data_IF_610779861942
#
_entry.id   IF_610779861942
#
_cell.length_a   1.000
_cell.length_b   1.000
_cell.length_c   1.000
_cell.angle_alpha   90.00
_cell.angle_beta   90.00
_cell.angle_gamma   90.00
#
_symmetry.space_group_name_H-M   'P 1'
#
loop_
_entity.id
_entity.type
_entity.pdbx_description
1 polymer ?
#
# COMPACT_ATOMS: atom_id res chain seq x y z
N UNK A 1 -23.14 19.79 25.67
CA UNK A 1 -22.12 20.37 25.80
C UNK A 1 -20.90 19.24 26.10
N UNK A 2 -19.66 18.90 25.46
CA UNK A 2 -18.93 17.59 25.79
C UNK A 2 -18.40 17.34 24.07
N UNK A 3 -17.34 18.03 23.90
CA UNK A 3 -16.37 17.64 22.69
C UNK A 3 -16.29 16.21 22.80
N UNK A 4 -16.30 15.73 21.72
CA UNK A 4 -16.25 14.08 21.23
C UNK A 4 -14.51 14.18 20.46
N UNK A 5 -13.45 13.99 21.39
CA UNK A 5 -12.30 13.34 21.08
C UNK A 5 -11.65 12.93 19.54
N UNK A 6 -10.64 13.36 18.69
CA UNK A 6 -10.73 12.72 17.91
C UNK A 6 -9.28 11.69 17.83
N UNK A 7 -9.25 10.14 17.64
CA UNK A 7 -7.70 9.77 17.79
C UNK A 7 -8.01 8.57 16.66
N UNK A 8 -7.20 9.15 15.44
CA UNK A 8 -7.27 7.72 14.45
C UNK A 8 -5.78 7.35 14.86
N UNK A 9 -5.51 6.24 14.90
CA UNK A 9 -4.37 5.25 15.00
C UNK A 9 -3.69 5.54 14.16
N UNK A 10 -2.98 6.14 13.94
CA UNK A 10 -1.91 5.96 12.85
C UNK A 10 -1.14 5.25 13.07
N UNK A 11 -0.74 4.44 12.21
CA UNK A 11 0.86 3.12 12.77
C UNK A 11 1.56 3.42 10.69
N UNK A 12 2.31 3.56 10.27
CA UNK A 12 3.50 4.06 9.69
C UNK A 12 3.45 5.34 9.09
N UNK A 13 3.68 6.43 9.66
CA UNK A 13 4.83 7.21 9.14
C UNK A 13 5.61 8.32 9.85
N UNK A 14 6.90 8.00 10.27
CA UNK A 14 7.89 9.13 10.40
C UNK A 14 9.31 8.44 10.91
N UNK A 15 9.99 9.72 10.49
CA UNK A 15 11.60 9.33 11.29
C UNK A 15 11.52 10.06 12.66
N UNK A 16 12.10 9.36 14.05
CA UNK A 16 12.64 9.71 14.76
C UNK A 16 13.02 8.87 15.60
N UNK A 17 13.64 8.00 16.38
CA UNK A 17 14.56 7.80 17.24
C UNK A 17 14.30 6.37 18.35
N UNK A 18 14.68 5.73 18.26
CA UNK A 18 15.56 4.74 20.00
C UNK A 18 14.66 3.63 20.39
N UNK A 19 14.79 2.21 19.64
CA UNK A 19 14.80 1.49 21.02
C UNK A 19 14.79 1.36 21.67
N UNK A 20 14.24 1.23 22.75
CA UNK A 20 14.58 0.23 23.75
C UNK A 20 12.93 -1.00 23.44
N UNK A 21 14.16 -1.63 23.75
CA UNK A 21 13.53 -3.43 23.28
C UNK A 21 13.84 -4.02 25.00
N UNK A 22 12.45 -4.50 25.85
CA UNK A 22 12.06 -5.64 26.22
C UNK A 22 10.35 -5.05 27.18
N UNK A 23 9.45 -5.66 26.49
CA UNK A 23 8.30 -5.80 27.04
C UNK A 23 7.15 -4.26 26.15
N UNK A 24 6.62 -5.05 25.72
CA UNK A 24 5.46 -4.19 24.15
C UNK A 24 4.18 -3.80 25.53
N UNK A 25 4.30 -2.55 25.96
CA UNK A 25 3.43 -1.53 26.95
C UNK A 25 3.10 -0.80 26.54
N UNK A 26 1.55 -0.73 26.67
CA UNK A 26 0.58 0.55 25.62
C UNK A 26 0.74 1.50 26.99
N UNK A 27 0.96 2.51 26.87
CA UNK A 27 0.57 3.61 27.75
C UNK A 27 -0.90 4.55 27.53
N UNK A 28 -1.70 4.58 27.83
CA UNK A 28 -2.31 5.26 28.17
C UNK A 28 -2.33 6.69 28.06
N UNK A 29 -2.04 7.33 26.88
CA UNK A 29 -1.45 8.93 26.58
C UNK A 29 -2.35 10.16 27.41
N UNK A 30 -3.47 9.85 28.10
CA UNK A 30 -4.12 10.68 28.82
C UNK A 30 -4.07 10.59 30.29
N UNK A 31 -3.69 9.28 30.83
CA UNK A 31 -3.74 8.94 31.73
C UNK A 31 -2.04 8.66 32.94
N UNK A 32 -1.73 8.18 31.56
CA UNK A 32 -0.38 7.54 32.19
C UNK A 32 0.07 6.32 32.39
N UNK A 33 -1.78 5.35 32.85
CA UNK A 33 -1.04 4.31 32.90
C UNK A 33 -0.46 3.42 32.21
N UNK A 34 0.12 2.29 32.29
CA UNK A 34 0.49 1.17 31.82
C UNK A 34 -0.35 0.02 31.54
N UNK A 35 -0.98 -0.93 30.43
CA UNK A 35 -1.49 -1.77 30.49
C UNK A 35 -0.73 -2.57 29.62
N UNK A 36 -0.54 -3.94 29.81
CA UNK A 36 -0.49 -5.04 28.96
C UNK A 36 -1.02 -5.13 27.74
N UNK A 37 -0.66 -5.73 26.48
CA UNK A 37 -1.71 -6.56 25.61
C UNK A 37 -2.18 -7.75 26.13
N UNK A 38 -2.00 -8.17 27.24
CA UNK A 38 -2.71 -9.68 27.51
C UNK A 38 -4.36 -9.20 28.19
N UNK A 39 -3.77 -7.87 29.21
CA UNK A 39 -5.38 -7.67 30.20
C UNK A 39 -6.32 -6.69 29.28
N UNK A 40 -6.08 -6.47 28.27
CA UNK A 40 -7.16 -5.51 27.07
C UNK A 40 -7.77 -6.95 26.55
N UNK A 41 -7.30 -8.05 26.44
CA UNK A 41 -7.68 -8.96 25.68
C UNK A 41 -9.07 -9.63 27.00
N UNK A 42 -8.69 -10.26 28.18
CA UNK A 42 -9.49 -10.17 29.36
C UNK A 42 -10.64 -9.17 29.98
N UNK A 43 -10.38 -7.98 29.44
CA UNK A 43 -11.49 -7.51 29.70
C UNK A 43 -12.68 -7.52 28.87
N UNK A 44 -12.51 -8.08 27.54
CA UNK A 44 -13.53 -8.38 26.49
C UNK A 44 -13.92 -9.50 26.73
N UNK A 45 -13.74 -10.74 27.64
CA UNK A 45 -14.26 -11.74 27.95
C UNK A 45 -15.55 -11.47 28.59
N UNK A 46 -15.29 -10.65 29.70
CA UNK A 46 -16.77 -10.34 30.53
C UNK A 46 -17.65 -9.65 30.20
N UNK A 47 -18.56 -10.45 29.40
CA UNK A 47 -20.01 -9.82 29.59
C UNK A 47 -20.42 -8.62 28.11
N UNK A 48 -21.73 -9.38 27.20
CA UNK A 48 -22.53 -9.00 26.43
C UNK A 48 -23.08 -9.79 25.72
N UNK A 49 -24.41 -10.48 26.06
CA UNK A 49 -25.03 -10.96 25.23
C UNK A 49 -25.91 -10.51 24.08
N UNK A 50 -25.45 -11.84 23.44
CA UNK A 50 -26.07 -10.85 21.61
C UNK A 50 -27.52 -10.89 21.26
N UNK A 51 -27.71 -9.03 21.04
CA UNK A 51 -29.12 -8.96 20.59
C UNK A 51 -29.43 -9.55 19.57
N UNK A 52 -30.80 -10.51 19.57
CA UNK A 52 -31.54 -10.89 18.70
C UNK A 52 -31.99 -10.04 17.85
N UNK A 53 -32.20 -8.67 18.42
CA UNK A 53 -32.63 -7.72 17.59
C UNK A 53 -31.81 -6.96 16.69
N UNK A 54 -30.60 -7.17 16.35
CA UNK A 54 -29.34 -7.04 15.86
C UNK A 54 -29.48 -8.19 14.59
N UNK A 55 -29.29 -9.39 15.21
CA UNK A 55 -29.66 -10.71 14.28
C UNK A 55 -30.23 -10.59 13.14
N UNK A 56 -31.73 -10.14 13.53
CA UNK A 56 -33.10 -9.91 12.59
C UNK A 56 -33.04 -9.07 11.41
N UNK A 57 -32.02 -8.04 11.95
CA UNK A 57 -31.47 -6.52 10.77
C UNK A 57 -30.56 -7.33 10.09
N UNK A 58 -29.81 -8.23 10.74
CA UNK A 58 -29.03 -8.52 9.08
C UNK A 58 -29.29 -9.50 8.13
N UNK A 59 -30.02 -10.78 9.00
CA UNK A 59 -31.20 -11.17 7.95
C UNK A 59 -31.98 -10.68 6.98
N UNK A 60 -32.21 -9.22 7.95
CA UNK A 60 -33.36 -8.30 6.62
C UNK A 60 -32.40 -7.68 5.36
N UNK A 61 -31.21 -7.48 5.92
CA UNK A 61 -30.07 -6.75 5.35
C UNK A 61 -29.21 -7.50 4.18
N UNK A 62 -29.52 -8.91 4.41
CA UNK A 62 -29.09 -9.95 3.47
C UNK A 62 -29.92 -10.35 2.76
N UNK A 63 -31.40 -10.72 2.91
CA UNK A 63 -32.45 -10.50 2.17
C UNK A 63 -32.48 -9.85 0.70
N UNK A 64 -32.35 -8.40 1.13
CA UNK A 64 -32.53 -7.43 0.30
C UNK A 64 -30.72 -7.26 -0.80
N UNK A 65 -29.92 -7.51 -0.12
CA UNK A 65 -28.84 -8.07 -1.25
C UNK A 65 -28.81 -9.24 -1.88
N UNK A 66 -29.57 -10.12 -1.50
CA UNK A 66 -30.18 -11.51 -2.64
C UNK A 66 -30.54 -10.94 -3.54
N UNK A 67 -32.37 -10.46 -3.47
CA UNK A 67 -32.65 -9.54 -4.87
C UNK A 67 -31.86 -8.80 -5.71
N UNK A 68 -31.35 -7.78 -4.82
CA UNK A 68 -30.85 -7.07 -6.03
C UNK A 68 -29.38 -7.96 -6.52
N UNK A 69 -28.67 -8.72 -6.03
CA UNK A 69 -27.63 -9.51 -7.25
C UNK A 69 -28.34 -10.39 -7.77
N UNK A 70 -29.66 -11.11 -7.89
CA UNK A 70 -30.24 -11.77 -8.41
C UNK A 70 -31.21 -10.80 -10.07
N UNK A 71 -31.51 -9.61 -9.65
CA UNK A 71 -31.38 -8.88 -10.80
C UNK A 71 -30.02 -7.94 -11.62
N UNK A 72 -29.16 -8.56 -10.77
CA UNK A 72 -28.00 -7.92 -11.80
C UNK A 72 -27.96 -9.18 -13.06
N UNK A 73 -28.00 -10.56 -12.59
CA UNK A 73 -27.84 -12.05 -12.92
C UNK A 73 -28.75 -11.98 -14.23
N UNK A 74 -30.01 -11.39 -14.85
CA UNK A 74 -30.84 -11.02 -15.50
C UNK A 74 -30.46 -10.26 -16.76
N UNK A 75 -29.61 -9.19 -16.28
CA UNK A 75 -29.82 -8.46 -17.92
C UNK A 75 -28.17 -8.76 -18.48
N UNK A 76 -27.70 -9.73 -17.98
CA UNK A 76 -26.07 -9.83 -19.03
C UNK A 76 -26.70 -11.39 -19.57
N UNK A 77 -27.06 -11.14 -20.97
CA UNK A 77 -27.02 -12.28 -21.80
C UNK A 77 -27.30 -11.13 -23.54
N UNK A 78 -25.46 -11.49 -23.37
CA UNK A 78 -24.91 -10.92 -24.93
C UNK A 78 -23.69 -11.36 -25.18
N UNK A 79 -23.78 -12.12 -26.18
CA UNK A 79 -22.86 -13.14 -26.43
C UNK A 79 -21.26 -12.85 -26.83
N UNK A 80 -20.58 -13.90 -26.84
CA UNK A 80 -19.05 -13.61 -26.73
C UNK A 80 -18.94 -14.10 -28.56
N UNK A 81 -17.96 -13.69 -29.10
CA UNK A 81 -17.28 -13.70 -30.19
C UNK A 81 -16.07 -12.85 -30.37
N UNK A 82 -14.91 -13.72 -30.13
CA UNK A 82 -13.89 -13.62 -30.99
C UNK A 82 -13.04 -11.74 -31.10
N UNK A 83 -11.90 -11.54 -30.45
CA UNK A 83 -10.83 -11.11 -31.44
C UNK A 83 -9.72 -11.18 -30.99
N UNK A 84 -8.67 -12.35 -31.50
CA UNK A 84 -7.33 -12.95 -31.08
C UNK A 84 -6.54 -11.60 -32.17
N UNK A 85 -4.97 -11.31 -31.34
CA UNK A 85 -4.14 -11.22 -31.42
C UNK A 85 -3.89 -8.96 -31.14
N UNK A 86 -2.80 -9.47 -30.21
CA UNK A 86 -1.67 -8.02 -30.25
C UNK A 86 -0.88 -8.55 -29.66
N UNK A 87 0.10 -9.24 -30.26
CA UNK A 87 1.25 -8.77 -30.74
C UNK A 87 2.46 -7.38 -29.92
N UNK A 88 3.01 -8.14 -29.24
CA UNK A 88 4.55 -7.45 -29.21
C UNK A 88 4.16 -5.90 -29.24
N UNK A 89 4.45 -5.45 -27.87
CA UNK A 89 4.68 -3.76 -28.04
C UNK A 89 6.15 -3.90 -27.86
N UNK A 90 6.62 -3.50 -29.04
CA UNK A 90 7.82 -2.66 -29.78
C UNK A 90 8.05 -1.77 -28.37
N UNK A 91 9.20 -1.86 -27.52
CA UNK A 91 9.36 -0.89 -27.12
C UNK A 91 9.66 0.47 -27.55
N UNK A 92 8.73 1.27 -27.25
CA UNK A 92 9.24 2.77 -28.17
C UNK A 92 10.71 3.15 -27.47
N UNK A 93 11.66 3.84 -28.38
CA UNK A 93 12.48 3.95 -27.83
C UNK A 93 12.31 5.76 -27.82
N UNK A 94 12.53 5.67 -26.44
CA UNK A 94 12.27 7.38 -26.02
C UNK A 94 13.75 7.83 -25.69
N UNK A 95 13.77 9.36 -26.42
CA UNK A 95 14.95 10.34 -26.45
C UNK A 95 15.41 10.61 -25.27
N UNK A 96 14.95 10.04 -24.28
CA UNK A 96 15.92 10.52 -23.06
C UNK A 96 16.81 9.52 -22.66
N UNK A 97 16.77 8.13 -23.61
CA UNK A 97 18.03 7.17 -23.39
C UNK A 97 19.28 7.86 -23.39
N UNK A 98 19.55 8.84 -24.52
CA UNK A 98 20.57 8.86 -24.91
C UNK A 98 21.17 10.35 -24.27
N UNK A 99 20.91 10.75 -23.10
CA UNK A 99 21.43 11.64 -22.80
C UNK A 99 22.44 11.71 -21.34
N UNK A 100 23.25 11.78 -21.15
CA UNK A 100 24.40 11.69 -20.33
C UNK A 100 23.96 12.86 -18.82
N UNK A 101 23.29 12.37 -17.73
CA UNK A 101 23.06 13.44 -16.76
C UNK A 101 24.01 13.51 -16.11
N UNK A 102 24.20 14.56 -14.83
CA UNK A 102 25.55 14.43 -13.68
C UNK A 102 24.40 14.99 -12.86
N UNK A 103 24.82 14.53 -11.60
CA UNK A 103 24.70 15.38 -10.80
C UNK A 103 25.85 16.38 -9.99
N UNK A 104 25.23 17.90 -9.67
CA UNK A 104 26.09 18.84 -9.26
C UNK A 104 25.98 18.66 -7.62
N UNK A 105 26.80 18.31 -7.06
CA UNK A 105 26.03 18.73 -5.44
C UNK A 105 27.29 19.95 -4.75
N UNK A 106 26.16 20.89 -4.15
CA UNK A 106 26.86 21.73 -3.28
C UNK A 106 27.40 21.96 -1.86
N UNK A 107 28.23 22.63 -1.61
CA UNK A 107 28.42 22.44 -0.05
C UNK A 107 27.95 23.04 0.55
N UNK A 108 27.13 23.78 0.47
CA UNK A 108 25.90 24.74 1.52
C UNK A 108 24.97 25.28 0.42
N UNK A 109 24.01 25.91 1.30
CA UNK A 109 22.71 26.66 0.32
C UNK A 109 23.69 28.00 -0.22
N UNK A 110 24.22 28.48 0.43
CA UNK A 110 24.76 29.86 0.04
C UNK A 110 24.95 29.73 -1.33
N UNK A 111 26.00 28.73 -1.60
CA UNK A 111 27.01 28.32 -2.74
C UNK A 111 25.61 27.98 -3.80
N UNK A 112 24.99 26.80 -3.43
CA UNK A 112 23.68 26.75 -4.33
C UNK A 112 22.86 28.05 -4.81
N UNK A 113 22.67 28.73 -3.95
CA UNK A 113 21.34 29.62 -4.36
C UNK A 113 22.76 30.91 -5.33
N UNK A 114 23.84 30.84 -5.05
CA UNK A 114 24.67 31.40 -5.86
C UNK A 114 24.74 31.11 -7.33
N UNK A 115 25.15 29.72 -7.43
CA UNK A 115 24.97 29.14 -8.92
C UNK A 115 23.60 29.14 -9.48
N UNK A 116 22.93 28.91 -8.85
CA UNK A 116 20.91 28.75 -9.18
C UNK A 116 20.67 30.34 -9.97
N UNK A 117 21.16 31.40 -9.38
CA UNK A 117 21.15 32.71 -9.55
C UNK A 117 22.05 33.06 -11.06
N UNK A 118 23.01 32.30 -10.94
CA UNK A 118 23.56 32.67 -12.09
C UNK A 118 23.61 32.07 -13.24
N UNK A 119 22.71 30.93 -13.21
CA UNK A 119 22.36 29.93 -14.38
C UNK A 119 20.95 30.82 -14.46
N UNK A 120 20.14 31.44 -14.12
CA UNK A 120 19.03 32.33 -14.49
C UNK A 120 19.51 33.44 -15.83
N UNK A 121 20.34 33.79 -15.07
CA UNK A 121 21.50 35.37 -15.84
C UNK A 121 21.97 34.67 -17.17
N UNK A 122 22.52 33.30 -17.37
CA UNK A 122 23.07 32.99 -18.56
C UNK A 122 22.30 32.49 -19.71
N UNK A 123 21.08 32.47 -19.59
CA UNK A 123 20.19 32.60 -20.61
C UNK A 123 20.23 31.41 -21.59
N UNK A 124 18.93 29.44 -21.49
CA UNK A 124 19.17 28.92 -21.93
C UNK A 124 19.90 27.71 -21.82
N UNK A 125 21.39 28.07 -22.31
CA UNK A 125 22.52 27.18 -22.03
C UNK A 125 22.96 26.16 -21.17
N UNK A 126 22.35 26.18 -19.71
CA UNK A 126 22.35 25.64 -18.85
C UNK A 126 21.75 25.90 -17.54
N UNK A 127 20.38 25.66 -17.81
CA UNK A 127 19.02 25.65 -17.32
C UNK A 127 19.42 24.03 -16.35
N UNK A 128 19.40 23.62 -15.08
CA UNK A 128 19.39 22.69 -14.61
C UNK A 128 17.92 21.84 -15.42
N UNK A 129 17.97 20.30 -15.28
CA UNK A 129 16.76 19.64 -15.94
C UNK A 129 15.91 19.33 -14.61
N UNK A 130 16.48 19.15 -13.31
CA UNK A 130 15.95 19.17 -11.81
C UNK A 130 17.09 19.71 -10.95
N UNK A 131 16.13 20.70 -10.00
CA UNK A 131 16.94 20.57 -8.79
C UNK A 131 15.91 20.35 -7.79
N UNK A 132 17.20 19.85 -6.81
CA UNK A 132 16.78 19.08 -5.42
C UNK A 132 17.02 20.09 -4.09
N UNK A 133 16.51 21.07 -4.24
CA UNK A 133 16.80 21.74 -3.11
C UNK A 133 17.13 22.15 -1.76
N UNK A 134 16.58 20.26 -1.60
CA UNK A 134 16.95 20.12 0.18
C UNK A 134 17.88 19.51 0.25
N UNK A 135 18.52 19.04 -1.05
CA UNK A 135 19.47 18.41 -1.13
C UNK A 135 20.92 19.59 -1.49
N UNK A 136 20.90 20.29 -1.69
CA UNK A 136 21.19 21.16 -2.86
C UNK A 136 22.13 20.99 -3.73
N UNK A 137 21.09 20.13 -4.39
CA UNK A 137 21.36 19.64 -5.70
C UNK A 137 21.35 20.15 -7.36
N UNK A 138 21.88 20.41 -8.30
CA UNK A 138 21.41 20.60 -9.81
C UNK A 138 21.64 19.75 -10.79
N UNK A 139 20.69 18.96 -11.16
CA UNK A 139 20.81 18.13 -12.42
C UNK A 139 21.08 18.28 -13.61
N UNK A 140 22.00 18.21 -14.45
CA UNK A 140 22.45 18.86 -15.61
C UNK A 140 22.71 17.98 -16.80
N UNK A 141 22.81 18.59 -18.10
CA UNK A 141 23.24 17.60 -19.02
C UNK A 141 24.42 18.29 -19.22
N UNK A 142 25.81 17.60 -18.86
CA UNK A 142 27.18 17.83 -19.66
C UNK A 142 27.73 16.64 -20.75
N UNK A 143 28.18 17.73 -21.15
CA UNK A 143 27.90 17.08 -23.05
C UNK A 143 29.73 16.63 -23.00
N UNK A 144 30.67 17.28 -22.09
CA UNK A 144 31.77 17.01 -22.56
C UNK A 144 32.81 16.72 -21.21
N UNK A 145 33.94 15.84 -21.32
CA UNK A 145 35.10 15.77 -19.74
C UNK A 145 35.41 17.30 -19.31
N UNK A 146 35.67 18.17 -20.56
CA UNK A 146 35.77 19.48 -20.08
C UNK A 146 34.81 20.44 -19.18
N UNK A 147 33.29 20.09 -19.67
CA UNK A 147 32.45 20.75 -18.90
C UNK A 147 32.10 20.54 -17.58
N UNK A 148 32.49 18.97 -17.36
CA UNK A 148 32.33 18.26 -16.16
C UNK A 148 33.88 18.94 -15.06
N UNK A 149 34.61 18.97 -15.66
CA UNK A 149 36.13 19.31 -15.01
C UNK A 149 35.63 21.04 -14.86
N UNK A 150 35.36 21.66 -15.45
CA UNK A 150 34.67 23.19 -15.24
C UNK A 150 34.01 23.39 -14.17
N UNK A 151 32.96 22.56 -14.18
CA UNK A 151 31.93 22.11 -12.67
C UNK A 151 32.83 22.04 -11.23
N UNK A 152 33.22 21.02 -11.57
CA UNK A 152 34.20 20.43 -10.32
C UNK A 152 35.11 21.09 -9.49
N UNK A 153 35.87 22.31 -10.56
CA UNK A 153 36.58 23.30 -10.48
C UNK A 153 36.06 24.68 -9.55
N UNK A 154 34.51 24.88 -9.59
CA UNK A 154 33.85 25.87 -9.33
C UNK A 154 34.13 26.07 -7.93
N UNK A 155 33.97 27.48 -7.20
CA UNK A 155 33.72 27.53 -5.72
C UNK A 155 32.10 27.11 -5.48
N UNK A 156 32.43 26.24 -4.57
CA UNK A 156 30.93 25.84 -3.30
C UNK A 156 30.67 24.82 -4.15
N UNK A 157 31.37 24.13 -5.09
CA UNK A 157 30.74 22.70 -5.45
C UNK A 157 31.49 21.55 -4.87
N UNK A 158 31.10 20.58 -4.07
CA UNK A 158 31.17 19.40 -3.46
C UNK A 158 31.84 18.55 -4.35
N UNK A 159 30.88 17.97 -5.40
CA UNK A 159 31.61 17.10 -6.39
C UNK A 159 30.29 17.36 -7.14
N UNK A 160 31.28 16.64 -8.11
CA UNK A 160 30.35 16.30 -9.83
C UNK A 160 30.03 15.00 -9.86
N UNK A 161 29.05 14.09 -10.17
CA UNK A 161 29.25 12.60 -10.61
C UNK A 161 27.95 12.84 -11.45
N UNK A 162 28.56 11.30 -12.34
CA UNK A 162 27.34 11.28 -13.28
C UNK A 162 26.24 10.54 -12.79
N UNK A 163 24.54 11.13 -13.29
CA UNK A 163 23.80 10.21 -12.30
C UNK A 163 23.43 9.08 -13.19
N UNK A 164 23.45 7.72 -12.27
CA UNK A 164 23.03 6.92 -13.15
C UNK A 164 21.54 6.26 -13.45
N UNK A 165 21.32 6.11 -13.90
CA UNK A 165 19.79 5.09 -14.16
C UNK A 165 19.43 3.74 -13.17
N UNK A 166 18.85 4.55 -12.45
CA UNK A 166 18.04 3.26 -11.78
C UNK A 166 17.00 2.04 -12.24
N UNK A 167 17.33 1.51 -12.33
CA UNK A 167 16.27 0.48 -13.36
C UNK A 167 15.56 -0.30 -12.31
N UNK A 168 14.19 -0.42 -12.75
CA UNK A 168 13.10 -1.35 -12.01
C UNK A 168 13.68 -2.80 -12.08
N UNK A 169 14.07 -3.45 -10.90
CA UNK A 169 14.22 -4.33 -10.81
C UNK A 169 13.46 -5.75 -11.66
N UNK A 170 13.88 -6.45 -12.46
CA UNK A 170 13.34 -7.84 -12.68
C UNK A 170 13.86 -8.80 -12.17
N UNK A 171 12.98 -9.37 -11.60
CA UNK A 171 13.67 -10.76 -10.82
C UNK A 171 14.13 -11.39 -11.73
N UNK A 172 15.09 -12.23 -11.42
CA UNK A 172 15.98 -13.15 -12.00
C UNK A 172 14.73 -14.86 -11.72
N UNK A 173 14.34 -15.02 -13.10
CA UNK A 173 13.87 -16.08 -12.04
C UNK A 173 14.38 -17.17 -11.43
N UNK A 174 13.93 -18.18 -10.20
CA UNK A 174 14.59 -18.61 -9.45
C UNK A 174 15.50 -17.58 -8.83
N UNK A 175 16.05 -16.92 -8.31
CA UNK A 175 16.03 -16.16 -7.32
C UNK A 175 15.39 -15.45 -6.28
N UNK A 176 15.51 -15.84 -5.05
CA UNK A 176 14.05 -15.23 -3.54
C UNK A 176 15.05 -13.70 -3.67
N UNK A 177 14.14 -13.02 -3.01
CA UNK A 177 14.62 -11.82 -2.41
C UNK A 177 14.15 -11.04 -1.42
N UNK A 178 14.64 -10.52 -0.44
CA UNK A 178 13.78 -9.98 0.86
C UNK A 178 13.70 -8.26 0.51
N UNK A 179 12.27 -7.98 0.37
CA UNK A 179 12.02 -6.38 0.11
C UNK A 179 12.55 -5.60 1.57
N UNK A 180 13.22 -5.01 1.56
CA UNK A 180 13.62 -3.76 2.73
C UNK A 180 12.81 -4.07 3.65
N UNK A 181 11.39 -3.94 3.40
CA UNK A 181 10.52 -3.36 4.19
C UNK A 181 10.25 -4.85 5.36
N UNK A 182 10.39 -5.40 4.94
CA UNK A 182 10.22 -7.37 5.70
C UNK A 182 11.01 -7.45 6.75
N UNK A 183 12.47 -6.98 6.29
CA UNK A 183 13.57 -6.80 7.57
C UNK A 183 13.03 -6.12 8.24
N UNK A 184 12.73 -5.09 7.85
CA UNK A 184 12.63 -3.84 9.03
C UNK A 184 11.78 -3.73 10.10
N UNK A 185 10.64 -4.94 9.85
CA UNK A 185 9.42 -4.34 10.49
C UNK A 185 10.09 -6.31 11.20
N UNK A 186 10.86 -6.84 10.97
CA UNK A 186 11.22 -8.03 11.80
C UNK A 186 10.75 -9.29 11.54
N UNK A 187 9.67 -9.70 10.24
CA UNK A 187 8.99 -10.36 9.74
C UNK A 187 9.30 -11.85 9.76
N UNK A 188 11.01 -11.78 9.30
CA UNK A 188 11.21 -13.18 9.52
C UNK A 188 12.12 -13.75 10.93
N UNK A 189 11.76 -12.81 11.95
CA UNK A 189 12.11 -13.49 13.38
C UNK A 189 10.97 -14.00 14.00
N UNK A 190 10.11 -13.59 13.42
CA UNK A 190 8.83 -14.52 13.74
C UNK A 190 8.36 -15.70 12.51
N UNK A 191 7.95 -17.19 13.89
CA UNK A 191 7.34 -18.40 13.05
C UNK A 191 5.99 -17.98 12.30
N UNK A 192 5.90 -18.51 11.53
CA UNK A 192 4.52 -18.59 10.74
C UNK A 192 3.93 -19.79 11.72
N UNK A 193 4.21 -20.77 12.24
CA UNK A 193 3.35 -22.06 13.10
C UNK A 193 2.40 -21.59 13.35
N UNK A 194 1.53 -20.42 13.55
CA UNK A 194 0.14 -20.60 14.13
C UNK A 194 -0.53 -19.43 13.15
N UNK A 195 0.31 -19.42 12.24
CA UNK A 195 -0.59 -18.43 10.98
C UNK A 195 -2.13 -18.89 10.47
N UNK A 196 -1.85 -20.47 10.22
CA UNK A 196 -3.44 -20.92 9.74
C UNK A 196 -4.39 -20.80 10.87
N UNK A 197 -4.04 -20.05 12.19
CA UNK A 197 -5.53 -19.98 13.05
C UNK A 197 -5.75 -18.30 13.01
N UNK A 198 -5.30 -17.58 11.67
CA UNK A 198 -5.90 -16.06 11.78
C UNK A 198 -6.27 -16.55 9.90
N UNK A 199 -7.01 -15.07 10.17
CA UNK A 199 -7.59 -14.95 8.69
C UNK A 199 -7.26 -13.66 8.38
N UNK A 200 -6.70 -13.41 7.10
CA UNK A 200 -6.30 -11.73 6.56
C UNK A 200 -7.41 -11.58 5.45
N UNK A 201 -8.09 -10.38 5.80
CA UNK A 201 -9.01 -10.00 4.61
C UNK A 201 -8.34 -9.27 3.59
N UNK A 202 -7.47 -8.93 2.47
CA UNK A 202 -7.64 -8.12 1.45
C UNK A 202 -8.63 -7.35 0.58
N UNK A 203 -9.13 -6.25 0.78
CA UNK A 203 -10.11 -5.30 -0.10
C UNK A 203 -9.13 -4.28 -0.75
N UNK A 204 -9.38 -5.22 -2.10
CA UNK A 204 -8.78 -4.06 -3.50
C UNK A 204 -8.82 -4.12 -4.54
N UNK A 205 -7.70 -4.95 -5.66
CA UNK A 205 -8.12 -4.68 -7.25
C UNK A 205 -8.36 -6.30 -7.52
N UNK A 206 -7.95 -7.24 -7.07
CA UNK A 206 -8.27 -8.52 -7.01
C UNK A 206 -6.95 -9.56 -6.59
N UNK A 207 -6.51 -10.48 -7.06
CA UNK A 207 -5.68 -11.40 -6.50
C UNK A 207 -5.83 -12.30 -7.74
N UNK A 208 -3.87 -12.44 -8.22
CA UNK A 208 -3.68 -13.26 -9.73
C UNK A 208 -3.46 -14.98 -8.68
N UNK A 209 -4.43 -15.80 -8.80
CA UNK A 209 -4.80 -17.26 -8.33
C UNK A 209 -3.23 -18.01 -9.45
N UNK A 210 -3.07 -17.42 -10.07
CA UNK A 210 -2.28 -18.38 -11.04
C UNK A 210 -0.53 -17.76 -10.84
N UNK A 211 -0.26 -16.72 -9.81
CA UNK A 211 0.82 -16.01 -9.87
C UNK A 211 1.33 -17.17 -9.34
N UNK A 212 3.07 -17.52 -9.08
CA UNK A 212 3.83 -18.35 -8.93
C UNK A 212 4.41 -18.49 -7.39
N UNK A 213 4.50 -16.63 -7.40
CA UNK A 213 4.98 -16.90 -5.35
C UNK A 213 3.84 -16.47 -4.58
N UNK A 214 2.62 -16.88 -4.88
CA UNK A 214 2.03 -16.49 -4.53
C UNK A 214 1.11 -17.70 -3.83
N UNK A 215 -0.04 -18.41 -2.54
CA UNK A 215 -0.72 -19.50 -2.68
C UNK A 215 -2.01 -19.60 -2.84
N UNK A 216 -2.25 -20.92 -3.76
CA UNK A 216 -3.20 -21.11 -4.21
C UNK A 216 -4.82 -21.33 -2.72
N UNK A 217 -4.06 -22.32 -2.21
CA UNK A 217 -4.36 -22.89 -1.19
C UNK A 217 -4.78 -21.78 0.06
N UNK A 218 -5.75 -22.49 0.76
CA UNK A 218 -6.70 -21.30 1.73
C UNK A 218 -6.79 -19.88 1.23
N UNK A 219 -7.32 -19.47 0.18
CA UNK A 219 -7.62 -18.67 -0.58
C UNK A 219 -8.87 -18.63 -0.68
N UNK A 220 -9.60 -17.56 -0.36
CA UNK A 220 -11.01 -17.37 -1.21
C UNK A 220 -11.11 -16.04 -1.47
N UNK A 221 -12.51 -15.53 -1.68
CA UNK A 221 -13.23 -14.37 -2.06
C UNK A 221 -14.13 -13.98 -2.43
N UNK A 222 -14.57 -12.91 -2.90
CA UNK A 222 -15.62 -12.43 -3.26
C UNK A 222 -15.69 -11.55 -3.85
N UNK A 223 -16.45 -10.58 -4.94
CA UNK A 223 -16.51 -8.99 -5.30
C UNK A 223 -17.53 -9.22 -6.50
N UNK A 224 -17.35 -7.65 -7.04
CA UNK A 224 -18.48 -7.48 -8.22
C UNK A 224 -17.90 -7.78 -10.10
N UNK A 225 -16.45 -8.40 -9.50
CA UNK A 225 -15.90 -9.55 -10.64
C UNK A 225 -15.04 -10.33 -9.73
N UNK A 226 -14.25 -11.50 -10.93
CA UNK A 226 -13.56 -12.30 -10.27
C UNK A 226 -12.48 -11.72 -9.80
N UNK A 227 -12.61 -12.41 -8.31
CA UNK A 227 -11.58 -11.77 -7.05
C UNK A 227 -10.73 -12.67 -7.40
N UNK A 228 -10.28 -13.46 -8.52
CA UNK A 228 -8.65 -14.46 -8.49
C UNK A 228 -8.38 -14.14 -9.53
N UNK A 229 -8.37 -13.19 -10.56
CA UNK A 229 -8.21 -11.90 -11.50
C UNK A 229 -7.47 -10.55 -10.90
N UNK A 230 -6.86 -10.62 -11.28
CA UNK A 230 -6.42 -9.06 -10.85
C UNK A 230 -5.84 -8.32 -12.05
N UNK A 231 -6.41 -7.18 -12.85
CA UNK A 231 -6.04 -6.98 -14.14
C UNK A 231 -5.28 -5.48 -13.94
N UNK A 232 -5.19 -5.42 -12.27
CA UNK A 232 -4.49 -4.08 -12.21
C UNK A 232 -3.32 -4.71 -11.58
N UNK A 233 -3.30 -5.33 -10.80
CA UNK A 233 -1.83 -5.81 -10.37
C UNK A 233 -1.69 -5.37 -8.59
N UNK A 234 -2.80 -4.26 -8.40
CA UNK A 234 -2.14 -3.52 -6.72
C UNK A 234 -2.55 -4.51 -5.85
N UNK A 235 -3.96 -5.22 -5.83
CA UNK A 235 -4.14 -6.32 -5.34
C UNK A 235 -3.09 -7.74 -4.72
N UNK A 236 -2.72 -7.97 -5.77
CA UNK A 236 -1.41 -8.85 -6.12
C UNK A 236 -0.19 -8.42 -5.42
N UNK A 237 -0.21 -7.04 -5.61
CA UNK A 237 1.46 -6.63 -4.92
C UNK A 237 0.71 -6.80 -3.21
N UNK A 238 -0.09 -6.08 -2.77
CA UNK A 238 -0.26 -5.85 -1.72
C UNK A 238 -0.11 -7.48 -0.88
N UNK A 239 -0.91 -8.34 -1.39
CA UNK A 239 -1.28 -10.21 -1.11
C UNK A 239 -0.08 -10.76 -0.70
N UNK A 240 1.08 -10.13 -1.98
CA UNK A 240 3.14 -10.82 -1.97
C UNK A 240 3.41 -10.20 -0.62
N UNK A 241 3.05 -8.55 -0.45
CA UNK A 241 3.68 -7.91 0.58
C UNK A 241 3.29 -9.11 1.99
N UNK A 242 2.36 -9.27 1.94
CA UNK A 242 1.20 -10.18 3.21
C UNK A 242 2.11 -11.97 3.38
N UNK A 243 2.22 -12.30 2.00
CA UNK A 243 1.97 -13.56 2.08
C UNK A 243 2.49 -14.59 0.83
N UNK A 244 3.82 -13.66 0.04
CA UNK A 244 4.23 -14.39 -0.46
C UNK A 244 5.57 -15.70 -0.35
N UNK A 245 5.31 -16.59 -0.93
CA UNK A 245 5.62 -18.00 -0.87
C UNK A 245 6.92 -17.78 -0.61
N UNK A 246 7.23 -18.74 0.26
CA UNK A 246 9.03 -18.78 0.56
C UNK A 246 9.61 -20.28 -0.35
N UNK A 247 11.12 -19.86 -1.30
CA UNK A 247 11.11 -21.14 -1.74
C UNK A 247 10.85 -21.42 -3.66
N UNK A 248 9.87 -20.22 -3.54
CA UNK A 248 9.44 -20.81 -5.31
C UNK A 248 9.73 -19.77 -6.12
N UNK A 249 11.12 -18.32 -5.38
CA UNK A 249 11.20 -17.77 -6.45
C UNK A 249 10.78 -16.36 -6.49
N UNK A 250 11.28 -14.73 -6.10
CA UNK A 250 10.28 -14.04 -6.45
C UNK A 250 10.84 -13.22 -5.24
N UNK A 251 9.91 -12.99 -3.95
CA UNK A 251 9.91 -12.62 -2.99
C UNK A 251 9.42 -13.08 -1.36
N UNK A 252 9.84 -12.34 -0.84
CA UNK A 252 9.50 -13.17 0.74
C UNK A 252 8.04 -11.96 1.14
N UNK A 253 7.28 -12.86 1.38
CA UNK A 253 6.10 -11.93 2.35
C UNK A 253 6.43 -12.04 3.52
N UNK A 254 6.10 -11.11 4.37
CA UNK A 254 5.98 -11.10 5.88
C UNK A 254 4.93 -12.58 6.50
N UNK A 255 4.91 -12.88 6.11
CA UNK A 255 3.79 -14.73 5.99
C UNK A 255 4.17 -15.31 4.63
N UNK A 256 5.46 -16.49 5.00
CA UNK A 256 6.08 -17.00 3.57
C UNK A 256 6.34 -18.92 3.96
N UNK A 257 4.90 -19.25 4.87
CA UNK A 257 4.38 -21.05 4.64
C UNK A 257 3.61 -21.10 3.99
N UNK A 258 3.06 -20.06 2.96
CA UNK A 258 1.87 -20.70 1.78
C UNK A 258 0.86 -21.40 2.91
N UNK A 259 0.63 -20.82 4.37
CA UNK A 259 -0.80 -21.79 5.01
C UNK A 259 -1.44 -20.10 6.15
N UNK A 260 -1.23 -19.00 4.96
CA UNK A 260 -2.10 -18.16 5.74
C UNK A 260 -3.81 -18.28 5.08
N UNK A 261 -4.52 -18.00 6.01
CA UNK A 261 -5.84 -17.78 5.44
C UNK A 261 -6.29 -16.36 4.91
N UNK A 262 -6.74 -16.43 3.35
CA UNK A 262 -6.82 -15.65 2.92
C UNK A 262 -8.10 -15.05 2.45
N UNK A 263 -9.02 -13.91 2.40
CA UNK A 263 -9.91 -13.30 1.69
C UNK A 263 -9.81 -12.53 1.16
N UNK A 264 -10.23 -12.51 -0.22
CA UNK A 264 -9.72 -11.52 -1.11
C UNK A 264 -11.43 -11.05 -1.46
N UNK A 265 -11.35 -9.52 -1.29
CA UNK A 265 -13.03 -8.69 -1.77
C UNK A 265 -12.31 -7.42 -2.79
N UNK A 266 -12.79 -8.42 -4.29
CA UNK A 266 -12.33 -7.12 -5.02
C UNK A 266 -13.49 -6.07 -5.48
N UNK A 267 -12.45 -4.91 -5.07
CA UNK A 267 -13.57 -3.43 -5.18
C UNK A 267 -13.10 -2.94 -5.83
N UNK A 268 -12.00 -2.38 -6.82
CA UNK A 268 -11.66 -1.84 -7.58
C UNK A 268 -11.65 -2.33 -9.43
N UNK A 269 -12.29 -2.08 -9.96
CA UNK A 269 -12.04 -2.68 -11.67
C UNK A 269 -11.69 -1.19 -12.67
N UNK A 270 -11.83 -2.05 -13.83
CA UNK A 270 -11.29 -1.19 -14.82
C UNK A 270 -9.70 -1.10 -14.66
N UNK A 271 -9.31 -0.59 -16.14
CA UNK A 271 -7.75 -0.65 -16.33
C UNK A 271 -7.00 0.03 -15.36
N UNK A 272 -7.47 1.27 -14.82
CA UNK A 272 -6.65 2.02 -14.29
C UNK A 272 -7.08 1.72 -12.56
N UNK A 273 -8.23 0.87 -11.81
CA UNK A 273 -8.12 0.68 -11.25
C UNK A 273 -8.14 1.81 -9.78
N UNK A 274 -8.66 3.08 -10.22
CA UNK A 274 -8.33 4.54 -9.49
C UNK A 274 -9.29 4.89 -8.76
N UNK A 275 -10.36 4.05 -8.54
CA UNK A 275 -11.54 4.37 -7.44
C UNK A 275 -12.56 3.07 -6.78
N UNK A 276 -13.19 2.87 -6.31
CA UNK A 276 -14.55 2.39 -5.81
C UNK A 276 -15.44 2.91 -5.09
N UNK A 277 -16.64 2.91 -4.92
CA UNK A 277 -17.67 3.44 -4.05
C UNK A 277 -17.54 3.48 -2.91
N UNK A 278 -17.27 4.08 -1.94
CA UNK A 278 -17.45 3.88 -0.34
C UNK A 278 -18.19 3.33 0.19
N UNK A 279 -19.78 3.40 -0.42
CA UNK A 279 -20.71 1.95 -0.14
C UNK A 279 -20.41 0.98 -0.06
N UNK A 280 -19.82 0.49 -1.58
CA UNK A 280 -19.19 -0.74 -1.71
C UNK A 280 -17.74 -1.26 -1.08
N UNK A 281 -16.88 -0.78 -0.79
CA UNK A 281 -15.95 -1.11 0.32
C UNK A 281 -16.57 -1.45 1.89
N UNK A 282 -17.59 -0.09 2.67
CA UNK A 282 -18.11 -0.90 3.75
C UNK A 282 -19.00 -2.72 3.24
N UNK A 283 -19.51 -2.34 2.32
CA UNK A 283 -20.16 -3.79 1.78
C UNK A 283 -19.03 -4.82 2.56
N UNK A 284 -17.98 -4.34 1.10
CA UNK A 284 -16.55 -5.35 1.61
C UNK A 284 -16.32 -5.98 2.57
N UNK A 285 -15.99 -4.89 3.86
CA UNK A 285 -15.89 -5.12 4.84
C UNK A 285 -16.48 -5.76 5.69
N UNK A 286 -17.68 -5.62 5.93
CA UNK A 286 -18.51 -6.82 6.35
C UNK A 286 -18.64 -8.08 5.57
N UNK A 287 -18.37 -8.31 4.17
CA UNK A 287 -18.06 -9.70 3.55
C UNK A 287 -17.08 -10.03 4.56
N UNK A 288 -15.77 -9.66 4.52
CA UNK A 288 -14.49 -9.88 5.49
C UNK A 288 -15.01 -10.12 6.92
N UNK A 289 -16.05 -9.40 7.43
CA UNK A 289 -16.54 -9.91 8.69
C UNK A 289 -17.34 -11.44 8.67
N UNK A 290 -18.21 -11.47 7.42
CA UNK A 290 -18.89 -12.37 7.33
C UNK A 290 -18.25 -13.91 7.31
N UNK A 291 -16.44 -13.33 6.55
CA UNK A 291 -15.29 -14.48 5.82
C UNK A 291 -15.13 -15.25 7.17
N UNK A 292 -15.29 -14.69 8.63
CA UNK A 292 -14.18 -14.83 9.47
C UNK A 292 -12.93 -14.06 9.76
N UNK A 293 -12.79 -13.58 9.10
CA UNK A 293 -11.16 -12.51 9.43
C UNK A 293 -10.47 -11.70 10.48
N UNK A 294 -9.90 -12.09 10.63
CA UNK A 294 -9.64 -11.51 12.31
C UNK A 294 -9.01 -10.40 11.74
N UNK A 295 -8.11 -10.02 10.23
CA UNK A 295 -7.35 -8.62 9.70
C UNK A 295 -8.18 -7.89 9.00
N UNK A 296 -8.62 -6.82 8.60
CA UNK A 296 -8.86 -6.49 7.53
C UNK A 296 -8.16 -5.81 7.00
N UNK A 297 -7.37 -5.69 5.93
CA UNK A 297 -6.13 -4.89 5.19
C UNK A 297 -6.87 -4.10 4.12
N UNK A 298 -6.95 -2.57 4.14
CA UNK A 298 -7.34 -1.75 3.14
C UNK A 298 -6.66 -0.94 2.35
N UNK A 299 -5.60 -1.11 1.68
CA UNK A 299 -4.35 -0.61 0.67
C UNK A 299 -4.99 0.61 0.17
N UNK A 300 -5.73 1.26 0.51
CA UNK A 300 -6.87 2.78 -0.47
C UNK A 300 -7.06 3.75 0.81
N UNK A 301 -7.11 5.08 0.40
CA UNK A 301 -7.36 5.70 0.94
C UNK A 301 -8.23 6.88 0.00
N UNK A 302 -9.08 7.66 1.02
CA UNK A 302 -10.01 8.43 0.73
C UNK A 302 -9.51 9.96 0.23
N UNK A 303 -10.12 10.68 -0.63
CA UNK A 303 -9.70 12.17 -0.62
C UNK A 303 -10.35 13.24 0.03
N UNK A 304 -11.65 12.92 0.56
CA UNK A 304 -12.54 13.08 1.77
C UNK A 304 -13.20 12.64 2.81
N UNK A 305 -13.25 13.00 3.67
CA UNK A 305 -13.80 11.84 5.07
C UNK A 305 -15.63 11.99 4.82
N UNK A 306 -16.35 11.13 5.03
CA UNK A 306 -18.05 11.36 4.72
C UNK A 306 -18.54 11.01 6.43
N UNK A 307 -19.02 11.61 6.82
CA UNK A 307 -20.02 10.94 8.25
C UNK A 307 -20.37 9.84 7.76
N UNK A 308 -21.02 9.40 6.86
CA UNK A 308 -21.62 7.42 7.34
C UNK A 308 -20.36 6.96 6.83
N UNK A 309 -19.66 6.85 6.23
CA UNK A 309 -18.18 6.06 6.23
C UNK A 309 -17.46 5.88 7.78
N UNK A 310 -17.44 7.00 8.40
CA UNK A 310 -16.85 7.52 9.57
C UNK A 310 -18.08 6.43 10.93
N UNK A 311 -19.02 6.46 10.37
CA UNK A 311 -19.96 5.82 11.66
C UNK A 311 -19.62 4.17 10.83
N UNK A 312 -19.63 4.19 9.64
CA UNK A 312 -19.55 2.64 9.61
C UNK A 312 -18.03 1.95 10.21
N UNK A 313 -17.09 2.89 10.12
CA UNK A 313 -15.93 2.17 10.66
C UNK A 313 -15.81 2.24 11.92
N UNK A 314 -16.33 3.31 13.10
CA UNK A 314 -16.51 3.50 14.18
C UNK A 314 -17.25 2.41 14.33
N UNK A 315 -18.61 1.75 13.93
CA UNK A 315 -19.20 0.26 14.32
C UNK A 315 -18.41 -0.90 14.01
N UNK A 316 -17.59 -0.64 12.64
CA UNK A 316 -16.43 -2.47 12.86
C UNK A 316 -15.61 -2.04 13.97
N UNK A 317 -15.13 -1.62 14.20
CA UNK A 317 -14.01 -0.95 15.36
C UNK A 317 -14.82 -1.32 16.57
N UNK A 318 -15.70 -0.82 16.82
CA UNK A 318 -15.99 -0.87 18.55
C UNK A 318 -17.11 -1.99 18.70
N UNK A 319 -17.82 -2.28 17.42
CA UNK A 319 -18.38 -3.86 17.75
C UNK A 319 -18.46 -5.11 17.07
N UNK A 320 -17.16 -4.90 16.47
CA UNK A 320 -16.81 -6.44 15.42
C UNK A 320 -15.07 -6.76 16.35
N UNK A 321 -14.66 -7.64 16.19
CA UNK A 321 -13.94 -8.36 16.85
C UNK A 321 -12.76 -8.50 15.59
N UNK A 322 -12.30 -7.52 15.12
CA UNK A 322 -11.46 -7.45 13.76
C UNK A 322 -10.37 -6.43 14.30
N UNK A 323 -9.36 -6.37 13.46
CA UNK A 323 -8.42 -5.60 13.27
C UNK A 323 -8.01 -4.61 12.04
N UNK A 324 -8.49 -3.37 11.71
CA UNK A 324 -8.50 -2.85 10.80
C UNK A 324 -7.06 -1.56 10.46
N UNK A 325 -6.57 -2.31 9.33
CA UNK A 325 -5.48 -1.83 9.03
C UNK A 325 -6.08 -0.53 7.33
N UNK A 326 -5.12 0.41 7.51
CA UNK A 326 -5.73 1.38 6.73
C UNK A 326 -4.30 1.90 6.05
N UNK A 327 -4.55 2.42 4.73
CA UNK A 327 -3.31 3.91 4.47
C UNK A 327 -3.81 4.69 4.19
N UNK A 328 -2.96 5.31 5.62
CA UNK A 328 -3.16 7.27 5.49
C UNK A 328 -2.79 7.75 4.64
N UNK A 329 -4.03 8.62 4.27
CA UNK A 329 -3.47 9.74 2.96
C UNK A 329 -3.30 11.10 3.26
N UNK A 330 -2.06 11.52 3.33
CA UNK A 330 -2.03 12.69 3.14
C UNK A 330 -2.66 13.71 2.52
N UNK A 331 -3.92 14.33 2.70
CA UNK A 331 -4.79 15.17 1.86
C UNK A 331 -3.70 16.46 2.29
N UNK A 332 -2.66 17.59 1.52
CA UNK A 332 -2.33 18.75 1.48
C UNK A 332 -3.47 19.97 1.83
N UNK A 333 -3.46 19.98 2.72
CA UNK A 333 -4.44 21.17 3.28
C UNK A 333 -4.07 22.48 2.58
N UNK A 334 -4.55 22.67 1.49
CA UNK A 334 -4.60 23.88 0.28
C UNK A 334 -5.39 25.33 0.81
#
# INVERSE_FOLDING_TARGET
>A
MKMKERICYLLLCLPCFLIRAHDFVLTNIRTGEETTFSDALDEKKAGGAIDQGEMRRTERFNKVLRTERNKIKSNNRFGSSSLSNANQAKAADNDDDNEDRYIIKFTDDVSFQRHARRLKSNGAMSTPIMTLEEEHIQVMSLSSPEEIAEWEIQDGVKYVEKDHKVFLRQNTPGIETIPYGISQVKALDVSDDRISNRKVCIIDSGYDITHPDLQNDFVSGSGVNPWDEDECGHGTHVAGTIAAVAGNGGILGAVRSGNMNLHIVRTFTGIECSWTWGSSLIAAMYECIVAGSNIINLSLGYKEDTEYEKEAFDNIFNNRNVLLIGKCMSVPVG
#
